data_IF_916180926837
#
_entry.id   IF_916180926837
#
_cell.length_a   1.000
_cell.length_b   1.000
_cell.length_c   1.000
_cell.angle_alpha   90.00
_cell.angle_beta   90.00
_cell.angle_gamma   90.00
#
_symmetry.space_group_name_H-M   'P 1'
#
loop_
_entity.id
_entity.type
_entity.pdbx_description
1 polymer ?
#
# COMPACT_ATOMS: atom_id res chain seq x y z
N UNK A 1 2.12 4.32 -1.33
CA UNK A 1 1.01 5.58 -0.82
C UNK A 1 -0.15 4.36 -0.85
N UNK A 2 -0.97 4.38 0.08
CA UNK A 2 -2.26 4.16 0.88
C UNK A 2 -3.36 4.29 0.01
N UNK A 3 -3.92 3.28 -0.66
CA UNK A 3 -4.95 3.20 -1.48
C UNK A 3 -6.13 2.50 -1.01
N UNK A 4 -7.44 2.71 -0.53
CA UNK A 4 -8.35 2.22 -0.62
C UNK A 4 -9.78 1.72 -1.31
N UNK A 5 -9.54 1.99 -3.11
CA UNK A 5 -10.28 1.64 -3.83
C UNK A 5 -9.55 1.96 -5.33
N UNK A 6 -10.70 1.45 -6.14
CA UNK A 6 -10.28 2.06 -7.53
C UNK A 6 -9.62 3.62 -7.60
N UNK A 7 -10.38 3.91 -7.21
CA UNK A 7 -10.42 5.79 -7.64
C UNK A 7 -9.10 6.35 -6.61
N UNK A 8 -8.49 6.13 -6.14
CA UNK A 8 -6.87 6.22 -5.24
C UNK A 8 -6.02 5.30 -6.69
N UNK A 9 -6.22 4.24 -7.18
CA UNK A 9 -5.58 3.94 -7.91
C UNK A 9 -5.62 4.59 -9.23
N UNK A 10 -6.76 5.09 -9.82
CA UNK A 10 -6.54 5.59 -10.97
C UNK A 10 -5.54 7.30 -11.11
N UNK A 11 -6.07 7.69 -9.37
CA UNK A 11 -5.86 9.07 -9.29
C UNK A 11 -3.71 9.23 -9.43
N UNK A 12 -3.33 7.75 -8.81
CA UNK A 12 -1.98 7.78 -8.80
C UNK A 12 -1.65 7.32 -10.31
N UNK A 13 -2.05 6.60 -11.12
CA UNK A 13 -1.74 5.87 -12.41
C UNK A 13 -2.10 7.31 -13.40
N UNK A 14 -2.86 8.07 -13.21
CA UNK A 14 -3.00 9.28 -13.66
C UNK A 14 -2.40 10.25 -13.52
N UNK A 15 -1.72 10.49 -11.97
CA UNK A 15 -0.46 11.48 -12.14
C UNK A 15 0.62 11.41 -12.50
N UNK A 16 0.85 9.71 -12.51
CA UNK A 16 2.26 9.16 -12.76
C UNK A 16 2.45 9.09 -14.56
N UNK A 17 1.51 8.87 -15.09
CA UNK A 17 1.54 9.44 -16.68
C UNK A 17 1.26 11.04 -16.65
N UNK A 18 0.69 11.50 -16.24
CA UNK A 18 0.61 12.97 -16.39
C UNK A 18 2.12 13.91 -15.94
N UNK A 19 2.63 13.28 -14.96
CA UNK A 19 3.82 13.81 -15.02
C UNK A 19 4.94 13.22 -15.96
N UNK A 20 5.01 11.98 -16.66
CA UNK A 20 6.10 11.17 -17.35
C UNK A 20 7.00 10.79 -15.85
N UNK A 21 6.31 10.47 -15.10
CA UNK A 21 7.33 10.05 -13.67
C UNK A 21 7.68 8.76 -13.80
N UNK A 22 9.03 8.33 -14.01
CA UNK A 22 9.82 6.80 -14.23
C UNK A 22 9.50 6.33 -13.15
N UNK A 23 9.31 6.33 -11.80
CA UNK A 23 8.87 5.93 -10.46
C UNK A 23 8.26 4.87 -10.51
N UNK A 24 8.33 3.94 -9.94
CA UNK A 24 7.53 2.63 -9.42
C UNK A 24 6.44 3.16 -8.65
N UNK A 25 5.68 3.05 -8.84
CA UNK A 25 4.24 3.10 -7.86
C UNK A 25 3.81 1.88 -7.07
N UNK A 26 3.90 2.30 -6.12
CA UNK A 26 3.85 1.19 -4.28
C UNK A 26 2.74 1.46 -3.81
N UNK A 27 1.76 0.75 -3.80
CA UNK A 27 0.45 0.44 -3.68
C UNK A 27 0.21 -0.28 -2.46
N UNK A 28 -0.45 0.55 -1.30
CA UNK A 28 -0.33 -0.19 0.08
C UNK A 28 -1.88 -0.35 0.59
N UNK A 29 -2.22 -1.55 1.01
CA UNK A 29 -3.73 -1.31 1.48
C UNK A 29 -3.52 -0.62 2.86
N UNK A 30 -4.91 -0.57 3.17
CA UNK A 30 -5.07 -0.09 4.70
C UNK A 30 -4.49 -0.79 5.85
N UNK A 31 -4.56 -0.11 7.02
CA UNK A 31 -3.68 -1.06 7.87
C UNK A 31 -4.97 -2.48 7.85
N UNK A 32 -4.50 -3.13 8.34
CA UNK A 32 -5.36 -4.61 8.87
C UNK A 32 -6.52 -4.93 7.19
N UNK A 33 -6.19 -3.75 6.08
CA UNK A 33 -7.27 -4.73 5.23
C UNK A 33 -7.77 -5.63 4.47
N UNK A 34 -6.76 -7.08 5.33
CA UNK A 34 -6.83 -8.53 4.59
C UNK A 34 -7.77 -9.06 5.71
N UNK A 35 -8.59 -8.33 7.11
CA UNK A 35 -9.28 -8.64 7.86
C UNK A 35 -10.79 -9.14 7.73
N UNK A 36 -10.90 -7.55 6.91
CA UNK A 36 -12.45 -7.23 6.29
C UNK A 36 -12.76 -7.26 4.89
N UNK A 37 -11.62 -6.90 4.01
CA UNK A 37 -11.83 -7.19 2.57
C UNK A 37 -11.26 -8.37 1.94
N UNK A 38 -10.45 -8.87 2.39
CA UNK A 38 -9.57 -10.36 2.24
C UNK A 38 -9.03 -9.85 1.17
N UNK A 39 -7.50 -10.95 1.03
CA UNK A 39 -6.29 -10.71 0.24
C UNK A 39 -6.68 -10.51 -0.87
N UNK A 40 -7.84 -11.04 -1.73
CA UNK A 40 -7.33 -10.53 -3.45
C UNK A 40 -8.51 -9.93 -3.68
N UNK A 41 -9.13 -8.92 -3.01
CA UNK A 41 -10.21 -7.42 -3.59
C UNK A 41 -9.26 -6.42 -3.72
N UNK A 42 -7.96 -6.63 -3.52
CA UNK A 42 -7.08 -5.11 -3.44
C UNK A 42 -6.40 -5.33 -4.92
N UNK A 43 -5.60 -6.80 -4.90
CA UNK A 43 -4.88 -7.33 -5.56
C UNK A 43 -5.82 -7.55 -7.07
N UNK A 44 -6.87 -7.62 -6.66
CA UNK A 44 -7.81 -7.85 -8.60
C UNK A 44 -8.19 -6.54 -8.82
N UNK A 45 -8.74 -5.28 -7.78
CA UNK A 45 -8.73 -4.19 -8.18
C UNK A 45 -7.32 -3.72 -9.02
N UNK A 46 -5.94 -3.59 -8.62
CA UNK A 46 -4.90 -2.91 -8.90
C UNK A 46 -4.62 -3.42 -10.31
N UNK A 47 -4.78 -5.37 -10.73
CA UNK A 47 -4.76 -5.69 -11.36
C UNK A 47 -5.86 -5.15 -12.47
N UNK A 48 -6.88 -5.10 -12.64
CA UNK A 48 -7.92 -4.59 -13.55
C UNK A 48 -7.67 -2.99 -13.61
N UNK A 49 -7.02 -2.16 -13.03
CA UNK A 49 -6.72 -0.84 -13.04
C UNK A 49 -5.90 -0.52 -13.72
N UNK A 50 -4.61 -1.65 -13.80
CA UNK A 50 -3.55 -1.26 -14.25
C UNK A 50 -3.01 -2.32 -15.64
N UNK A 51 -4.16 -2.20 -16.45
CA UNK A 51 -4.31 -3.03 -17.29
C UNK A 51 -3.66 -1.86 -18.59
N UNK A 52 -2.80 -2.23 -19.07
CA UNK A 52 -1.90 -1.66 -19.90
C UNK A 52 -0.78 -0.47 -19.53
N UNK A 53 -0.84 -0.72 -17.93
CA UNK A 53 0.59 0.03 -17.48
C UNK A 53 1.68 -1.24 -17.27
N UNK A 54 2.86 -1.05 -17.59
CA UNK A 54 3.85 -2.28 -17.63
C UNK A 54 4.21 -2.43 -16.33
N UNK A 55 4.10 -3.79 -15.88
CA UNK A 55 3.91 -4.47 -14.78
C UNK A 55 5.11 -4.34 -13.43
N UNK A 56 6.47 -3.62 -14.25
CA UNK A 56 7.31 -3.16 -13.45
C UNK A 56 7.15 -1.74 -13.12
N UNK A 57 6.19 -1.02 -13.24
CA UNK A 57 5.84 0.51 -13.40
C UNK A 57 5.37 0.31 -11.84
N UNK A 58 4.18 -0.21 -11.12
CA UNK A 58 3.61 -0.79 -10.13
C UNK A 58 3.57 -1.69 -9.45
N UNK A 59 3.54 -1.91 -8.05
CA UNK A 59 3.73 -3.12 -7.17
C UNK A 59 2.71 -2.74 -5.93
N UNK A 60 2.01 -4.06 -5.32
CA UNK A 60 0.94 -3.57 -4.45
C UNK A 60 1.55 -4.38 -3.22
N UNK A 61 1.78 -4.13 -1.92
CA UNK A 61 2.13 -4.60 -0.79
C UNK A 61 0.55 -4.08 0.65
N UNK A 62 0.21 -5.82 0.09
CA UNK A 62 -0.88 -6.11 1.35
C UNK A 62 -0.33 -6.08 3.18
N UNK A 63 -0.74 -5.44 3.68
CA UNK A 63 -0.79 -5.00 4.82
C UNK A 63 -1.62 -6.24 5.94
N UNK A 64 -0.44 -7.26 6.48
CA UNK A 64 -1.32 -8.29 7.12
C UNK A 64 -1.55 -8.37 8.43
N UNK A 65 -0.80 -6.85 9.10
CA UNK A 65 -0.70 -6.72 10.59
C UNK A 65 -0.32 -8.19 11.11
N UNK A 66 -0.53 -8.50 12.23
CA UNK A 66 0.06 -10.25 12.75
C UNK A 66 -0.77 -11.27 12.39
N UNK A 67 -1.63 -11.06 11.12
CA UNK A 67 -2.19 -12.35 10.47
C UNK A 67 -1.55 -13.42 9.90
N UNK A 68 -0.70 -14.32 10.58
CA UNK A 68 0.60 -15.07 9.57
C UNK A 68 -0.53 -15.71 8.84
N UNK A 69 -1.84 -16.02 9.08
CA UNK A 69 -1.82 -17.72 8.27
C UNK A 69 -2.75 -16.39 6.98
N UNK A 70 -2.73 -15.40 7.20
CA UNK A 70 -3.49 -14.52 6.14
C UNK A 70 -2.97 -13.69 5.23
N UNK A 71 -1.22 -13.52 5.68
CA UNK A 71 0.14 -13.54 4.99
C UNK A 71 0.41 -14.76 4.02
N UNK A 72 0.07 -15.97 4.32
CA UNK A 72 0.35 -16.84 3.97
C UNK A 72 -0.35 -16.91 2.47
N UNK A 73 -1.68 -16.79 2.64
CA UNK A 73 -2.47 -16.76 2.19
C UNK A 73 -2.66 -15.77 0.93
N UNK A 74 -1.84 -14.66 1.55
CA UNK A 74 -1.86 -13.27 0.36
C UNK A 74 -0.39 -14.12 -0.50
N UNK A 75 0.11 -14.80 0.12
CA UNK A 75 1.78 -15.04 -0.60
C UNK A 75 1.11 -16.06 -1.72
N UNK A 76 0.70 -16.91 -1.19
CA UNK A 76 -0.35 -18.29 -2.48
C UNK A 76 -1.30 -17.50 -3.39
N UNK A 77 -1.80 -16.47 -3.37
CA UNK A 77 -2.41 -15.85 -3.98
C UNK A 77 -1.60 -15.05 -4.98
N UNK A 78 -0.49 -15.08 -4.95
CA UNK A 78 0.54 -14.35 -6.08
C UNK A 78 0.46 -12.29 -5.81
N UNK A 79 0.57 -12.45 -4.35
CA UNK A 79 0.60 -10.74 -4.43
C UNK A 79 2.12 -10.65 -4.30
N UNK A 80 2.56 -9.84 -5.02
CA UNK A 80 4.01 -9.38 -5.09
C UNK A 80 4.61 -9.32 -3.98
N UNK A 81 3.86 -8.17 -2.86
CA UNK A 81 4.41 -8.10 -1.86
C UNK A 81 3.68 -8.12 0.10
N UNK A 82 4.32 -8.26 0.41
CA UNK A 82 3.17 -8.47 2.11
C UNK A 82 4.40 -7.55 3.44
N UNK A 83 3.15 -6.95 3.88
CA UNK A 83 3.47 -6.42 5.28
C UNK A 83 3.29 -7.31 6.26
N UNK A 84 4.25 -7.08 7.76
CA UNK A 84 3.56 -7.78 8.87
C UNK A 84 4.29 -7.38 9.56
N UNK A 85 3.47 -7.56 11.20
CA UNK A 85 3.89 -6.58 12.12
C UNK A 85 3.64 -7.54 13.63
N UNK A 86 4.62 -7.68 14.48
CA UNK A 86 3.96 -7.91 16.21
C UNK A 86 3.85 -9.72 16.00
N UNK A 87 4.56 -10.09 14.58
CA UNK A 87 4.36 -11.97 14.43
C UNK A 87 5.46 -12.39 16.00
N UNK A 88 5.35 -13.28 15.52
CA UNK A 88 6.53 -14.35 16.48
C UNK A 88 7.45 -14.45 15.56
N UNK A 89 8.14 -14.55 16.02
CA UNK A 89 10.00 -14.85 15.29
C UNK A 89 9.98 -16.00 14.34
N UNK A 90 9.83 -17.15 14.87
CA UNK A 90 9.17 -18.49 14.07
C UNK A 90 8.22 -17.70 12.71
N UNK A 91 6.95 -17.77 12.71
CA UNK A 91 5.70 -17.42 11.80
C UNK A 91 6.57 -16.18 10.63
N UNK A 92 7.60 -15.56 11.10
CA UNK A 92 8.35 -14.04 10.64
C UNK A 92 8.98 -14.96 9.45
N UNK A 93 10.09 -16.11 9.57
CA UNK A 93 10.69 -16.71 9.44
C UNK A 93 10.30 -17.40 8.81
N UNK A 94 9.64 -18.25 8.79
CA UNK A 94 8.78 -19.28 7.67
C UNK A 94 8.24 -18.47 6.37
N UNK A 95 7.58 -17.17 6.97
CA UNK A 95 6.84 -16.58 5.90
C UNK A 95 8.13 -15.82 4.66
N UNK A 96 8.88 -15.71 5.44
CA UNK A 96 10.39 -15.06 4.52
C UNK A 96 10.53 -16.12 3.90
N UNK A 97 10.77 -17.24 4.24
CA UNK A 97 11.64 -18.21 3.66
C UNK A 97 10.75 -18.60 2.68
N UNK A 98 8.67 -18.43 2.61
CA UNK A 98 7.84 -18.82 1.45
C UNK A 98 8.13 -17.53 0.65
N UNK A 99 7.98 -16.85 0.83
CA UNK A 99 8.16 -15.35 -0.20
C UNK A 99 9.28 -15.59 -0.95
N UNK A 100 10.42 -15.59 -0.64
CA UNK A 100 11.82 -15.99 -0.94
C UNK A 100 11.95 -17.41 -1.78
N UNK A 101 10.82 -18.34 -1.59
CA UNK A 101 10.37 -18.89 -2.80
C UNK A 101 9.70 -19.14 -3.71
N UNK A 102 8.66 -17.79 -3.31
CA UNK A 102 8.27 -17.57 -4.22
C UNK A 102 8.44 -16.14 -4.95
N UNK A 103 9.46 -15.48 -5.12
CA UNK A 103 9.94 -14.63 -5.44
C UNK A 103 9.33 -13.42 -5.21
N UNK A 104 8.73 -12.96 -4.01
CA UNK A 104 7.58 -12.39 -3.52
C UNK A 104 8.51 -11.64 -2.24
N UNK A 105 7.98 -10.27 -2.14
CA UNK A 105 8.82 -9.57 -1.08
C UNK A 105 8.14 -9.55 0.51
N UNK A 106 8.54 -9.78 1.85
CA UNK A 106 8.09 -9.81 2.87
C UNK A 106 8.63 -8.21 3.42
N UNK A 107 8.11 -7.69 4.04
CA UNK A 107 8.40 -6.52 4.96
C UNK A 107 7.90 -6.11 5.99
N UNK A 108 8.58 -5.79 7.17
CA UNK A 108 8.72 -5.48 8.27
C UNK A 108 8.86 -4.06 8.56
N UNK A 109 9.18 -3.34 7.83
CA UNK A 109 9.36 -1.83 7.92
C UNK A 109 7.92 -1.05 7.33
N UNK A 110 7.61 -0.15 7.74
CA UNK A 110 6.95 0.53 7.67
C UNK A 110 6.82 2.24 7.59
N UNK A 111 7.35 2.32 6.22
CA UNK A 111 7.63 3.85 5.73
C UNK A 111 6.33 4.89 6.18
N UNK A 112 6.23 6.09 6.20
CA UNK A 112 5.18 7.05 6.10
C UNK A 112 4.91 7.53 5.00
N UNK A 113 3.72 7.18 4.36
CA UNK A 113 2.81 7.05 3.43
C UNK A 113 2.03 7.98 3.58
N UNK A 114 1.76 8.57 2.01
CA UNK A 114 0.49 9.37 1.76
C UNK A 114 -0.76 8.26 1.92
N UNK A 115 -1.77 8.64 2.81
CA UNK A 115 -2.98 7.91 2.90
C UNK A 115 -4.08 8.56 1.86
N UNK A 116 -4.39 8.17 1.03
CA UNK A 116 -5.13 8.70 0.13
C UNK A 116 -6.92 8.76 0.56
N UNK A 117 -7.16 7.97 1.87
CA UNK A 117 -8.00 8.04 2.34
C UNK A 117 -8.44 9.43 2.94
N UNK A 118 -7.22 10.15 3.31
CA UNK A 118 -7.14 11.21 4.44
C UNK A 118 -7.36 12.55 3.07
N UNK A 119 -7.28 12.51 2.48
CA UNK A 119 -7.39 13.53 0.75
C UNK A 119 -8.41 13.58 0.11
N UNK A 120 -8.96 15.09 0.11
CA UNK A 120 -10.00 15.52 -0.39
C UNK A 120 -9.55 15.82 -1.71
N UNK A 121 -8.64 15.58 -2.24
CA UNK A 121 -8.25 15.44 -4.42
C UNK A 121 -6.92 14.57 -4.37
N UNK A 122 -7.47 13.51 -4.72
CA UNK A 122 -6.77 12.03 -4.51
C UNK A 122 -5.51 12.37 -5.68
N UNK A 123 -6.07 13.56 -6.78
CA UNK A 123 -4.97 13.72 -7.95
C UNK A 123 -3.78 14.53 -7.74
N UNK A 124 -4.61 15.30 -6.91
CA UNK A 124 -3.77 16.41 -6.90
C UNK A 124 -2.54 15.84 -5.72
N UNK A 125 -3.15 15.14 -4.28
CA UNK A 125 -2.09 14.64 -3.64
C UNK A 125 -1.22 13.42 -4.14
N UNK A 126 -1.38 12.66 -5.20
CA UNK A 126 -0.10 11.97 -5.83
C UNK A 126 0.32 12.38 -7.09
N UNK A 127 -0.06 13.71 -7.26
CA UNK A 127 0.98 14.80 -8.06
C UNK A 127 2.21 15.51 -7.17
N UNK A 128 1.93 16.26 -6.14
CA UNK A 128 2.49 16.75 -4.88
C UNK A 128 3.37 15.58 -4.77
N UNK A 129 2.96 14.43 -4.39
CA UNK A 129 3.79 13.04 -3.93
C UNK A 129 5.03 12.70 -4.72
N UNK A 130 4.55 12.88 -6.21
CA UNK A 130 5.15 11.99 -7.20
C UNK A 130 6.01 13.39 -7.72
N UNK A 131 6.04 14.72 -7.62
CA UNK A 131 7.19 15.75 -7.52
C UNK A 131 8.15 15.90 -6.16
N UNK A 132 7.62 15.64 -4.78
CA UNK A 132 8.43 15.62 -3.81
C UNK A 132 7.81 16.97 -3.03
N UNK A 133 6.76 17.48 -3.35
CA UNK A 133 6.61 18.43 -2.84
C UNK A 133 5.46 18.35 -1.41
N UNK A 134 6.50 18.11 -0.31
CA UNK A 134 5.75 18.17 0.85
C UNK A 134 5.11 18.82 1.77
N UNK A 135 4.72 20.02 1.18
CA UNK A 135 4.09 21.66 1.55
C UNK A 135 2.81 21.26 0.96
N UNK A 136 2.46 21.18 -0.26
CA UNK A 136 1.08 21.09 -1.25
C UNK A 136 0.63 19.74 -0.37
N UNK A 137 1.06 18.61 -0.01
CA UNK A 137 0.68 17.27 0.50
C UNK A 137 -0.31 17.28 1.35
N UNK A 138 0.22 18.32 2.79
CA UNK A 138 -0.45 19.00 3.58
C UNK A 138 -1.59 19.93 3.37
N UNK A 139 -1.40 20.28 2.26
CA UNK A 139 -2.59 21.06 1.43
C UNK A 139 -3.77 20.23 1.21
N UNK A 140 -3.38 18.98 0.77
CA UNK A 140 -4.39 17.98 0.14
C UNK A 140 -5.24 17.27 1.07
N UNK A 141 -4.23 17.55 2.61
CA UNK A 141 -5.23 16.28 3.37
C UNK A 141 -6.11 17.24 3.82
N UNK A 142 -7.44 16.36 3.91
CA UNK A 142 -8.20 16.91 4.90
C UNK A 142 -8.00 18.11 5.93
N UNK A 143 -8.79 19.12 5.36
CA UNK A 143 -9.06 20.32 6.74
C UNK A 143 -9.99 19.59 7.81
N UNK A 144 -10.03 18.61 8.30
CA UNK A 144 -11.17 18.16 9.17
C UNK A 144 -10.39 17.43 11.00
N UNK A 145 -10.93 17.37 11.54
CA UNK A 145 -10.43 16.99 13.15
C UNK A 145 -9.18 16.16 12.65
N UNK A 146 -8.27 16.56 13.13
CA UNK A 146 -6.91 16.21 13.80
C UNK A 146 -7.49 14.95 14.96
N UNK A 147 -7.75 13.43 14.05
CA UNK A 147 -7.13 12.49 14.87
C UNK A 147 -5.91 12.67 15.03
N UNK A 148 -5.42 12.63 16.51
CA UNK A 148 -3.88 12.42 16.90
C UNK A 148 -3.33 10.89 16.34
N UNK A 149 -2.17 11.28 15.88
CA UNK A 149 -1.39 10.04 15.14
C UNK A 149 -0.78 8.81 16.25
N UNK A 150 -1.60 8.87 17.56
CA UNK A 150 -1.46 8.66 18.74
C UNK A 150 -2.15 7.35 18.63
N UNK A 151 -1.80 6.36 17.65
CA UNK A 151 -1.81 4.85 18.11
C UNK A 151 -0.91 3.99 17.51
N UNK A 152 0.61 4.02 18.20
CA UNK A 152 1.75 3.37 18.07
C UNK A 152 2.82 4.16 18.97
N UNK A 153 2.18 4.73 20.20
CA UNK A 153 2.94 4.77 20.98
C UNK A 153 2.66 3.64 22.28
N UNK A 154 3.24 2.77 23.03
CA UNK A 154 3.74 1.85 23.63
C UNK A 154 3.09 1.37 24.99
N UNK A 155 3.06 0.25 26.06
CA UNK A 155 4.27 -0.55 25.30
C UNK A 155 4.07 -1.73 25.22
#
# INVERSE_FOLDING_TARGET
MIVHGRDHIRAALHAQRSLGNPRVLEFWSPPDAIRWQGPRWLWLLCLTETTGTPPDRWTLVLDCGDAAGMALTALRDGIPAIAVHSLHATATRTLEAVAKQLGQRLTLDYPERLDLGLCTDADYACKALLRGDRDAIKGALCTGPRRPLNLLQEP
#
